data_IF_110319578379
#
_entry.id   IF_110319578379
#
_cell.length_a   1.000
_cell.length_b   1.000
_cell.length_c   1.000
_cell.angle_alpha   90.00
_cell.angle_beta   90.00
_cell.angle_gamma   90.00
#
_symmetry.space_group_name_H-M   'P 1'
#
loop_
_entity.id
_entity.type
_entity.pdbx_description
1 polymer ?
#
# COMPACT_ATOMS: atom_id res chain seq x y z
N UNK A 1 26.28 -13.71 51.51
CA UNK A 1 27.29 -12.70 51.57
C UNK A 1 27.67 -12.44 50.16
N UNK A 2 27.21 -11.11 49.74
CA UNK A 2 28.17 -10.07 49.04
C UNK A 2 28.87 -10.62 47.64
N UNK A 3 28.97 -10.06 46.90
CA UNK A 3 28.13 -8.42 46.35
C UNK A 3 29.32 -8.20 44.94
N UNK A 4 28.37 -7.63 44.12
CA UNK A 4 29.49 -6.73 42.52
C UNK A 4 30.57 -7.31 42.44
N UNK A 5 30.98 -6.84 40.87
CA UNK A 5 30.43 -6.16 39.65
C UNK A 5 31.95 -6.09 39.15
N UNK A 6 31.73 -5.57 37.31
CA UNK A 6 32.54 -4.29 37.07
C UNK A 6 34.32 -5.04 36.13
N UNK A 7 34.09 -4.85 35.01
CA UNK A 7 35.14 -4.06 34.87
C UNK A 7 34.44 -3.36 33.23
N UNK A 8 34.97 -1.62 33.82
CA UNK A 8 35.21 -0.77 32.60
C UNK A 8 36.27 -0.42 31.97
N UNK A 9 36.30 -0.08 31.08
CA UNK A 9 37.67 0.32 30.53
C UNK A 9 37.01 2.06 30.18
N UNK A 10 38.26 3.02 31.10
CA UNK A 10 38.25 4.58 30.63
C UNK A 10 39.65 4.44 30.11
N UNK A 11 40.17 5.25 29.33
CA UNK A 11 40.09 6.87 29.61
C UNK A 11 40.92 7.49 28.52
N UNK A 12 41.12 9.30 28.10
CA UNK A 12 41.79 9.80 27.76
C UNK A 12 41.02 10.74 26.61
N UNK A 13 41.08 12.21 27.18
CA UNK A 13 41.61 13.03 28.00
C UNK A 13 42.48 14.45 27.08
N UNK A 14 41.94 15.29 27.49
CA UNK A 14 42.41 16.57 27.95
C UNK A 14 41.26 17.69 28.04
N UNK A 15 41.81 18.65 29.65
CA UNK A 15 41.68 19.96 29.48
C UNK A 15 40.44 20.59 30.40
N UNK A 16 41.54 20.52 31.91
CA UNK A 16 40.34 21.09 33.38
C UNK A 16 40.07 22.84 33.25
N UNK A 17 40.06 23.75 34.28
CA UNK A 17 38.79 23.01 34.69
C UNK A 17 37.96 24.16 35.30
N UNK A 18 36.40 23.97 36.27
CA UNK A 18 36.10 24.67 37.29
C UNK A 18 35.42 24.11 38.40
N UNK A 19 35.26 24.92 39.46
CA UNK A 19 35.19 24.11 40.88
C UNK A 19 33.83 23.88 41.43
N UNK A 20 33.61 23.30 42.41
CA UNK A 20 32.11 23.03 42.91
C UNK A 20 31.41 23.88 43.75
N UNK A 21 29.94 23.67 43.51
CA UNK A 21 29.37 24.70 44.04
C UNK A 21 27.97 23.48 44.55
N UNK A 22 27.57 23.53 45.69
CA UNK A 22 27.02 22.93 47.08
C UNK A 22 25.51 22.91 46.70
N UNK A 23 24.97 21.75 46.79
CA UNK A 23 23.27 21.41 46.37
C UNK A 23 22.67 22.33 46.92
N UNK A 24 20.83 23.10 47.34
CA UNK A 24 20.35 23.25 47.59
C UNK A 24 19.31 22.60 47.60
N UNK A 25 18.53 21.57 48.60
CA UNK A 25 17.09 21.12 48.88
C UNK A 25 16.32 22.53 48.39
N UNK A 26 14.83 22.50 47.96
CA UNK A 26 14.51 23.38 47.85
C UNK A 26 13.29 22.66 49.22
N UNK A 27 13.23 23.66 50.72
CA UNK A 27 12.39 23.52 51.48
C UNK A 27 11.19 23.62 50.94
N UNK A 28 9.71 22.83 51.11
CA UNK A 28 8.50 23.74 51.04
C UNK A 28 7.66 23.20 52.49
N UNK A 29 7.44 24.07 52.94
CA UNK A 29 6.98 24.39 54.19
C UNK A 29 5.40 25.08 53.89
N UNK A 30 4.52 25.59 54.99
CA UNK A 30 3.11 24.42 54.87
C UNK A 30 1.54 25.54 54.89
N UNK A 31 0.66 24.76 55.14
CA UNK A 31 -0.29 25.09 55.55
C UNK A 31 -1.28 26.11 54.68
N UNK A 32 -2.58 25.70 54.38
CA UNK A 32 -3.90 25.74 54.35
C UNK A 32 -5.01 25.01 54.52
N UNK A 33 -5.68 25.16 55.76
CA UNK A 33 -6.42 23.82 56.06
C UNK A 33 -7.65 23.66 55.26
N UNK A 34 -7.90 23.08 54.43
CA UNK A 34 -9.43 22.98 53.74
C UNK A 34 -9.78 21.50 54.46
N UNK A 35 -10.93 21.56 55.67
CA UNK A 35 -11.26 20.25 55.59
C UNK A 35 -12.16 19.63 54.80
N UNK A 36 -11.89 18.58 54.12
CA UNK A 36 -12.51 17.91 52.96
C UNK A 36 -11.72 16.49 53.13
N UNK A 37 -12.34 15.91 54.00
CA UNK A 37 -12.24 14.41 54.13
C UNK A 37 -12.94 13.72 52.92
N UNK A 38 -12.11 14.14 51.83
CA UNK A 38 -11.94 12.94 50.84
C UNK A 38 -11.41 11.87 51.17
N UNK A 39 -12.40 10.81 51.70
CA UNK A 39 -11.79 9.52 51.50
C UNK A 39 -11.88 8.73 50.49
N UNK A 40 -10.51 8.46 50.13
CA UNK A 40 -10.48 7.89 48.37
C UNK A 40 -11.42 6.49 48.49
N UNK A 41 -12.62 6.75 48.04
CA UNK A 41 -13.39 5.55 47.95
C UNK A 41 -12.73 4.58 46.97
N UNK A 42 -12.11 3.78 48.02
CA UNK A 42 -11.89 2.27 47.23
C UNK A 42 -13.11 1.83 46.74
N UNK A 43 -13.49 1.86 45.61
CA UNK A 43 -14.55 1.32 45.37
C UNK A 43 -14.65 -0.13 45.18
N UNK A 44 -14.93 -0.97 46.39
CA UNK A 44 -14.80 -1.70 47.00
C UNK A 44 -15.77 -2.58 45.74
N UNK A 45 -15.91 -3.38 44.41
CA UNK A 45 -16.30 -3.81 43.55
C UNK A 45 -16.83 -5.14 44.34
N UNK A 46 -17.86 -5.53 44.70
CA UNK A 46 -18.47 -6.64 45.50
C UNK A 46 -19.12 -7.39 45.04
N UNK A 47 -19.01 -7.49 43.57
CA UNK A 47 -19.16 -8.28 42.70
C UNK A 47 -18.10 -8.58 41.49
N UNK A 48 -18.60 -10.46 41.37
CA UNK A 48 -17.37 -10.85 40.63
C UNK A 48 -17.48 -10.07 39.38
N UNK A 49 -16.07 -9.45 38.76
CA UNK A 49 -15.97 -8.50 37.48
C UNK A 49 -16.42 -9.62 36.69
N UNK A 50 -17.55 -9.76 35.68
CA UNK A 50 -18.30 -10.85 34.89
C UNK A 50 -16.48 -10.99 33.96
N UNK A 51 -16.01 -9.58 33.71
CA UNK A 51 -14.90 -10.02 32.58
C UNK A 51 -13.70 -11.02 32.94
N UNK A 52 -13.45 -11.00 34.53
CA UNK A 52 -12.24 -11.78 35.08
C UNK A 52 -13.03 -13.18 35.15
N UNK A 53 -13.99 -13.59 35.09
CA UNK A 53 -14.52 -14.67 34.94
C UNK A 53 -14.77 -15.27 33.58
N UNK A 54 -14.05 -15.08 32.37
CA UNK A 54 -14.33 -15.38 31.16
C UNK A 54 -12.63 -15.63 30.83
N UNK A 55 -12.61 -16.76 30.69
CA UNK A 55 -11.30 -17.81 30.11
C UNK A 55 -10.50 -16.84 29.27
N UNK A 56 -8.95 -16.60 29.03
CA UNK A 56 -8.07 -16.32 28.18
C UNK A 56 -8.21 -16.70 26.79
N UNK A 57 -8.61 -17.61 26.45
CA UNK A 57 -8.80 -18.32 25.50
C UNK A 57 -10.03 -17.98 24.65
N UNK A 58 -11.05 -17.55 25.45
CA UNK A 58 -12.31 -17.24 24.86
C UNK A 58 -12.15 -15.59 24.38
N UNK A 59 -11.49 -15.00 25.60
CA UNK A 59 -11.11 -13.31 24.69
C UNK A 59 -10.17 -13.42 23.84
N UNK A 60 -8.85 -14.20 23.69
CA UNK A 60 -8.26 -13.95 22.30
C UNK A 60 -9.05 -14.83 21.15
N UNK A 61 -10.40 -15.94 21.08
CA UNK A 61 -10.97 -15.87 20.45
C UNK A 61 -11.90 -14.66 19.67
N UNK A 62 -12.47 -14.06 21.16
CA UNK A 62 -13.20 -12.64 20.47
C UNK A 62 -12.33 -11.66 20.20
N UNK A 63 -10.83 -11.42 20.71
CA UNK A 63 -10.12 -10.34 19.83
C UNK A 63 -9.88 -10.91 18.62
N UNK A 64 -9.66 -12.16 18.14
CA UNK A 64 -9.14 -12.19 16.71
C UNK A 64 -10.00 -12.07 16.08
N UNK A 65 -11.50 -12.42 16.38
CA UNK A 65 -12.72 -12.08 15.59
C UNK A 65 -13.19 -10.39 15.36
N UNK A 66 -12.76 -10.15 16.51
CA UNK A 66 -12.89 -8.11 16.28
C UNK A 66 -12.10 -7.90 15.42
N UNK A 67 -10.61 -8.19 15.58
CA UNK A 67 -9.51 -8.16 14.64
C UNK A 67 -9.40 -8.28 12.64
N UNK A 68 -10.57 -9.77 12.91
CA UNK A 68 -10.50 -9.62 11.31
C UNK A 68 -11.88 -9.16 10.40
N UNK A 69 -12.58 -8.82 11.81
CA UNK A 69 -14.16 -7.64 10.94
C UNK A 69 -14.16 -6.70 11.52
N UNK A 70 -12.39 -5.97 11.81
CA UNK A 70 -12.58 -4.28 12.48
C UNK A 70 -12.71 -3.31 10.83
N UNK A 71 -13.04 -2.48 11.12
CA UNK A 71 -13.55 -1.68 9.68
C UNK A 71 -12.16 -0.79 9.88
N UNK A 72 -11.81 -0.27 11.40
CA UNK A 72 -11.17 0.67 11.61
C UNK A 72 -9.91 -0.19 12.39
N UNK A 73 -8.61 0.80 12.42
CA UNK A 73 -7.36 0.40 13.67
C UNK A 73 -8.13 0.53 15.20
N UNK A 74 -8.81 1.82 15.01
CA UNK A 74 -9.75 2.38 16.49
C UNK A 74 -10.40 1.07 17.27
N UNK A 75 -11.42 0.22 16.26
CA UNK A 75 -11.89 -0.94 16.67
C UNK A 75 -11.46 -1.77 17.58
N UNK A 76 -9.89 -2.36 16.76
CA UNK A 76 -9.07 -3.13 17.35
C UNK A 76 -8.94 -2.52 19.01
N UNK A 77 -8.32 -1.27 18.68
CA UNK A 77 -7.23 -0.54 19.60
C UNK A 77 -8.14 0.13 21.12
N UNK A 78 -9.58 0.22 20.94
CA UNK A 78 -10.65 0.72 21.75
C UNK A 78 -10.72 -0.37 22.97
N UNK A 79 -10.48 -1.64 22.32
CA UNK A 79 -10.56 -2.76 23.17
C UNK A 79 -9.34 -2.92 24.79
N UNK A 80 -8.05 -2.66 23.78
CA UNK A 80 -7.29 -2.54 25.00
C UNK A 80 -7.12 -1.26 25.81
N UNK A 81 -8.27 -0.40 25.86
CA UNK A 81 -8.37 0.88 26.71
C UNK A 81 -9.12 0.27 27.91
N UNK A 82 -9.87 -0.54 27.81
CA UNK A 82 -10.41 -1.00 28.63
C UNK A 82 -10.00 -1.58 30.24
N UNK A 83 -9.47 -2.16 30.55
CA UNK A 83 -8.72 -2.88 31.69
C UNK A 83 -6.85 -3.78 31.25
N UNK A 84 -6.40 -3.25 32.28
CA UNK A 84 -5.15 -4.23 31.94
C UNK A 84 -5.08 -5.36 31.69
N UNK A 85 -5.73 -6.66 31.81
CA UNK A 85 -5.87 -8.27 31.34
C UNK A 85 -5.92 -8.05 30.03
N UNK A 86 -7.47 -7.43 29.59
CA UNK A 86 -7.40 -7.09 28.03
C UNK A 86 -6.82 -6.60 27.11
N UNK A 87 -5.87 -5.12 27.92
CA UNK A 87 -5.16 -4.59 26.88
C UNK A 87 -3.85 -6.00 26.96
N UNK A 88 -3.56 -6.53 27.90
CA UNK A 88 -2.32 -7.67 27.59
C UNK A 88 -3.03 -8.66 26.49
N UNK A 89 -3.74 -8.93 26.87
CA UNK A 89 -4.27 -10.06 25.99
C UNK A 89 -4.49 -9.59 24.31
N UNK A 90 -5.22 -8.21 24.05
CA UNK A 90 -5.01 -8.08 22.95
C UNK A 90 -3.87 -7.29 22.32
N UNK A 91 -2.79 -7.43 23.15
CA UNK A 91 -1.30 -7.35 22.53
C UNK A 91 -0.99 -8.53 22.09
N UNK A 92 -1.33 -9.66 22.29
CA UNK A 92 -0.72 -10.81 21.75
C UNK A 92 -0.73 -10.75 19.93
N UNK A 93 0.27 -11.50 19.39
CA UNK A 93 0.74 -11.71 17.91
C UNK A 93 -1.04 -12.29 17.29
N UNK A 94 -1.44 -13.31 18.00
CA UNK A 94 -2.67 -14.16 17.28
C UNK A 94 -3.94 -12.97 16.76
N UNK A 95 -3.68 -11.53 17.36
CA UNK A 95 -4.80 -10.88 17.09
C UNK A 95 -4.59 -9.98 16.21
N UNK A 96 -3.41 -9.19 15.95
CA UNK A 96 -3.05 -8.91 15.32
C UNK A 96 -2.25 -9.34 13.49
N UNK A 97 -2.06 -10.49 13.78
CA UNK A 97 -2.02 -11.78 12.81
C UNK A 97 -3.41 -11.38 11.48
N UNK A 98 -4.75 -11.54 12.52
CA UNK A 98 -5.82 -11.22 11.70
C UNK A 98 -6.52 -9.74 11.93
N UNK A 99 -5.81 -8.77 12.18
CA UNK A 99 -6.32 -7.91 11.38
C UNK A 99 -7.06 -7.33 10.09
N UNK A 100 -7.75 -6.98 9.36
CA UNK A 100 -8.70 -7.46 8.54
C UNK A 100 -7.95 -6.24 8.09
N UNK A 101 -8.09 -6.07 6.34
CA UNK A 101 -7.98 -5.55 5.25
C UNK A 101 -8.49 -4.19 5.21
N UNK A 102 -9.52 -3.85 6.06
CA UNK A 102 -10.04 -2.43 6.30
C UNK A 102 -9.50 -1.85 7.12
N UNK A 103 -8.98 -2.65 8.52
CA UNK A 103 -8.17 -1.95 9.55
C UNK A 103 -7.17 -1.73 9.07
N UNK A 104 -5.92 -2.11 7.92
CA UNK A 104 -5.15 -1.88 7.36
C UNK A 104 -5.28 -0.80 6.61
N UNK A 105 -6.02 -0.23 5.93
CA UNK A 105 -6.16 0.38 4.88
C UNK A 105 -6.00 1.72 5.47
N UNK A 106 -4.52 2.52 4.95
CA UNK A 106 -4.31 3.78 5.79
C UNK A 106 -4.14 5.18 4.57
N UNK A 107 -4.85 5.76 4.55
CA UNK A 107 -4.90 6.97 3.64
C UNK A 107 -3.27 7.66 3.45
N UNK A 108 -2.56 8.11 2.90
CA UNK A 108 -1.84 8.68 2.54
C UNK A 108 -1.56 9.98 3.29
N UNK A 109 -1.99 10.78 3.31
CA UNK A 109 -2.46 12.26 4.18
C UNK A 109 -2.59 11.95 5.96
N UNK A 110 -3.30 10.30 6.40
CA UNK A 110 -3.15 10.50 7.49
C UNK A 110 -1.50 9.47 7.97
N UNK A 111 -0.66 9.52 7.13
CA UNK A 111 0.73 8.89 7.35
C UNK A 111 1.20 9.32 8.65
N UNK A 112 1.68 8.18 9.19
CA UNK A 112 2.40 9.12 10.54
C UNK A 112 3.22 7.53 11.22
N UNK A 113 3.89 8.49 12.32
CA UNK A 113 4.74 6.95 13.13
C UNK A 113 3.80 5.97 14.14
N UNK A 114 2.81 6.31 14.19
CA UNK A 114 1.66 5.54 14.82
C UNK A 114 1.37 4.71 13.84
N UNK A 115 0.70 4.46 12.86
CA UNK A 115 0.29 4.14 11.64
C UNK A 115 1.51 2.83 11.68
N UNK A 116 2.91 3.57 10.89
CA UNK A 116 4.06 2.41 10.82
C UNK A 116 4.13 1.61 11.78
N UNK A 117 4.39 1.67 12.89
CA UNK A 117 4.21 1.33 14.15
C UNK A 117 3.14 0.05 14.09
N UNK A 118 1.89 0.58 14.12
CA UNK A 118 0.98 -1.03 13.89
C UNK A 118 1.14 -1.51 12.49
N UNK A 119 1.26 -1.14 11.40
CA UNK A 119 1.33 -1.87 10.31
C UNK A 119 2.55 -2.68 10.15
N UNK A 120 3.85 -2.33 10.74
CA UNK A 120 5.21 -3.09 11.18
C UNK A 120 4.16 -4.54 12.02
N UNK A 121 3.65 -4.12 13.49
CA UNK A 121 3.04 -5.08 14.26
C UNK A 121 2.42 -6.02 13.79
N UNK A 122 1.25 -5.74 12.77
CA UNK A 122 0.84 -6.90 12.07
C UNK A 122 1.95 -7.46 11.19
N UNK A 123 2.42 -7.00 10.66
CA UNK A 123 3.80 -7.69 9.71
C UNK A 123 4.62 -8.39 10.68
N UNK A 124 5.06 -7.69 11.72
CA UNK A 124 5.72 -8.73 12.68
C UNK A 124 4.97 -9.98 13.21
N UNK A 125 3.68 -10.39 13.70
CA UNK A 125 2.85 -10.78 13.95
C UNK A 125 2.18 -12.33 12.51
N UNK A 126 2.55 -11.24 11.59
CA UNK A 126 2.60 -12.60 10.30
C UNK A 126 1.39 -12.53 9.55
N UNK A 127 0.75 -11.11 9.25
CA UNK A 127 -0.16 -10.58 8.49
C UNK A 127 -0.14 -10.23 7.38
N UNK A 128 -0.03 -11.06 6.25
CA UNK A 128 0.66 -11.12 5.06
C UNK A 128 0.09 -9.83 4.39
N UNK A 129 -1.22 -9.32 4.49
CA UNK A 129 -1.81 -8.38 4.11
C UNK A 129 -0.87 -7.09 4.36
N UNK A 130 -0.74 -7.17 6.28
CA UNK A 130 0.12 -5.62 6.31
C UNK A 130 2.01 -5.87 5.73
N UNK A 131 2.38 -6.84 5.55
CA UNK A 131 3.42 -6.96 5.07
C UNK A 131 3.38 -6.56 3.68
N UNK A 132 2.66 -6.95 2.70
CA UNK A 132 2.07 -6.31 1.44
C UNK A 132 2.17 -5.21 1.51
N UNK A 133 1.14 -4.75 2.27
CA UNK A 133 1.02 -3.23 2.30
C UNK A 133 2.19 -1.78 2.75
N UNK A 134 2.96 -2.59 4.18
CA UNK A 134 3.55 -2.09 4.45
C UNK A 134 5.15 -1.85 3.57
N UNK A 135 5.37 -3.14 3.02
CA UNK A 135 6.37 -3.79 1.66
C UNK A 135 6.21 -2.91 0.26
N UNK A 136 4.88 -2.95 0.21
CA UNK A 136 4.97 -1.59 -0.84
C UNK A 136 5.15 0.38 -0.88
N UNK A 137 4.77 0.27 0.73
CA UNK A 137 4.81 1.51 0.98
C UNK A 137 6.47 1.93 1.24
N UNK A 138 7.13 1.19 1.81
CA UNK A 138 8.23 1.44 1.80
C UNK A 138 9.34 1.41 0.74
N UNK A 139 8.82 -0.07 -0.32
CA UNK A 139 9.88 0.30 -1.29
C UNK A 139 9.26 1.21 -2.48
N UNK A 140 8.27 2.07 -2.53
CA UNK A 140 8.30 2.83 -3.50
C UNK A 140 7.99 3.76 -2.83
N UNK A 141 7.56 4.19 -1.86
CA UNK A 141 7.19 5.69 -1.59
C UNK A 141 8.37 6.45 -0.28
N UNK A 142 8.93 5.29 0.31
CA UNK A 142 9.95 5.68 1.71
C UNK A 142 11.08 5.39 1.20
N UNK A 143 11.59 5.24 -0.02
CA UNK A 143 12.92 4.36 -0.35
C UNK A 143 14.05 3.27 -0.22
N UNK A 144 12.91 2.94 1.02
CA UNK A 144 13.32 1.57 2.01
C UNK A 144 13.49 0.42 0.93
N UNK A 145 14.40 0.32 0.27
CA UNK A 145 13.87 -0.39 -1.33
C UNK A 145 13.93 -2.19 -0.29
N UNK A 146 15.34 -2.63 -0.28
CA UNK A 146 15.04 -3.71 0.51
C UNK A 146 14.39 -3.62 1.69
N UNK A 147 14.06 -2.92 2.54
CA UNK A 147 13.20 -3.37 3.50
C UNK A 147 11.87 -3.71 2.66
N UNK A 148 11.21 -2.88 1.98
CA UNK A 148 10.30 -3.30 1.37
C UNK A 148 9.76 -4.34 0.77
N UNK A 149 11.48 -4.47 -0.27
CA UNK A 149 10.93 -6.26 -0.76
C UNK A 149 11.42 -6.78 0.18
N UNK A 150 12.20 -7.19 1.50
CA UNK A 150 11.58 -8.21 2.19
C UNK A 150 10.85 -8.40 3.09
N UNK A 151 9.71 -7.39 3.30
CA UNK A 151 8.59 -7.19 3.33
C UNK A 151 7.35 -8.57 2.30
N UNK A 152 7.64 -7.92 1.23
CA UNK A 152 6.93 -8.66 0.04
C UNK A 152 7.36 -9.60 -0.33
N UNK A 153 8.55 -10.17 -0.39
CA UNK A 153 9.09 -11.23 0.16
C UNK A 153 8.41 -12.83 1.18
N UNK A 154 8.17 -12.09 2.18
CA UNK A 154 7.39 -12.39 3.75
C UNK A 154 6.33 -13.20 3.28
N UNK A 155 5.52 -11.70 2.32
CA UNK A 155 4.02 -11.54 1.98
C UNK A 155 4.04 -12.65 1.43
N UNK A 156 4.90 -12.92 -0.09
CA UNK A 156 4.88 -13.78 -0.80
C UNK A 156 5.10 -15.39 -0.62
N UNK A 157 5.78 -15.78 0.37
CA UNK A 157 6.28 -17.33 1.06
C UNK A 157 5.30 -17.34 1.84
N UNK A 158 4.46 -16.45 2.41
CA UNK A 158 3.00 -17.03 2.63
C UNK A 158 1.76 -17.34 1.72
N UNK A 159 2.22 -16.93 0.63
CA UNK A 159 1.00 -17.51 -0.71
C UNK A 159 0.22 -16.10 -0.80
N UNK A 160 0.74 -14.51 -0.58
CA UNK A 160 0.40 -13.82 -0.48
C UNK A 160 -0.02 -13.40 -2.15
N UNK A 161 -1.12 -13.25 -3.27
CA UNK A 161 -1.15 -13.18 -4.57
C UNK A 161 -0.69 -11.90 -5.11
N UNK A 162 -0.84 -10.78 -4.63
CA UNK A 162 -0.27 -9.36 -4.65
C UNK A 162 0.87 -9.22 -4.68
N UNK A 163 1.16 -9.65 -3.36
CA UNK A 163 2.95 -9.82 -3.29
C UNK A 163 3.91 -10.36 -4.54
N UNK A 164 3.52 -11.66 -4.66
CA UNK A 164 3.95 -12.50 -5.86
C UNK A 164 3.96 -11.99 -6.98
N UNK A 165 2.62 -10.93 -7.28
CA UNK A 165 2.86 -9.70 -8.30
C UNK A 165 3.96 -9.00 -8.43
N UNK A 166 3.80 -8.52 -7.39
CA UNK A 166 4.96 -6.73 -7.47
C UNK A 166 6.03 -7.41 -7.37
N UNK A 167 6.47 -8.74 -6.82
CA UNK A 167 7.68 -9.10 -6.61
C UNK A 167 8.24 -9.54 -8.36
N UNK A 168 7.02 -10.41 -8.98
CA UNK A 168 7.41 -10.25 -10.08
C UNK A 168 7.96 -9.00 -11.39
N UNK A 169 6.56 -8.10 -11.25
CA UNK A 169 7.37 -6.44 -12.03
C UNK A 169 8.36 -6.12 -11.03
N UNK A 170 9.21 -6.27 -9.66
CA UNK A 170 10.04 -5.74 -9.87
C UNK A 170 11.17 -6.62 -10.53
N UNK A 171 11.20 -8.15 -10.34
CA UNK A 171 12.19 -9.08 -11.22
C UNK A 171 12.27 -8.51 -12.93
N UNK A 172 10.59 -8.37 -13.00
CA UNK A 172 10.86 -7.61 -14.90
C UNK A 172 12.00 -6.38 -14.87
N UNK A 173 11.58 -5.36 -14.02
CA UNK A 173 12.46 -4.32 -14.01
C UNK A 173 13.27 -3.75 -13.67
N UNK A 174 13.91 -4.99 -12.70
CA UNK A 174 15.20 -5.22 -12.04
C UNK A 174 15.01 -3.66 -11.32
N UNK A 175 13.66 -3.63 -10.35
CA UNK A 175 13.60 -2.23 -9.63
C UNK A 175 13.86 -2.80 -8.36
N UNK A 176 15.44 -2.53 -7.68
CA UNK A 176 15.90 -3.21 -6.48
C UNK A 176 17.30 -3.00 -6.18
N UNK A 177 17.83 -2.83 -7.53
CA UNK A 177 19.38 -2.45 -7.57
C UNK A 177 19.48 -2.03 -8.80
N UNK A 178 20.44 -2.68 -9.92
CA UNK A 178 21.07 -2.13 -11.14
C UNK A 178 20.08 -2.46 -11.78
N UNK A 179 20.13 -2.47 -13.24
CA UNK A 179 19.78 -3.02 -14.57
C UNK A 179 20.22 -4.13 -14.73
N UNK A 180 20.83 -4.52 -14.21
CA UNK A 180 21.22 -6.12 -14.25
C UNK A 180 20.97 -6.48 -13.27
N UNK A 181 19.95 -6.50 -12.60
CA UNK A 181 19.31 -7.39 -11.62
C UNK A 181 17.89 -7.60 -11.66
N UNK A 182 17.62 -7.54 -13.66
CA UNK A 182 16.49 -7.80 -14.12
C UNK A 182 16.58 -9.82 -14.37
N UNK A 183 16.08 -10.35 -13.58
CA UNK A 183 15.56 -11.88 -14.11
C UNK A 183 14.07 -12.19 -14.68
N UNK A 184 13.94 -11.88 -15.70
CA UNK A 184 12.92 -12.55 -16.56
C UNK A 184 12.06 -13.87 -16.33
N UNK A 185 13.35 -14.94 -16.14
CA UNK A 185 12.33 -16.11 -15.50
C UNK A 185 12.13 -16.72 -14.24
N UNK A 186 12.64 -15.58 -12.81
CA UNK A 186 12.11 -15.73 -12.14
C UNK A 186 10.92 -14.77 -12.01
N UNK A 187 10.59 -13.34 -13.03
CA UNK A 187 9.55 -13.00 -13.07
C UNK A 187 8.37 -13.50 -13.47
N UNK A 188 8.51 -14.22 -14.49
CA UNK A 188 7.78 -15.16 -15.08
C UNK A 188 7.21 -16.27 -13.93
N UNK A 189 8.11 -17.06 -13.36
CA UNK A 189 7.63 -17.86 -12.49
C UNK A 189 7.25 -17.52 -11.13
N UNK A 190 7.05 -16.39 -10.53
CA UNK A 190 6.17 -15.16 -9.41
C UNK A 190 4.96 -15.26 -10.22
N UNK A 191 4.98 -15.02 -11.85
CA UNK A 191 3.73 -14.68 -12.22
C UNK A 191 2.58 -15.55 -12.38
N UNK A 192 3.34 -16.61 -12.54
CA UNK A 192 2.86 -18.14 -12.62
C UNK A 192 2.30 -18.41 -11.52
N UNK A 193 2.97 -18.29 -10.55
CA UNK A 193 2.40 -18.88 -8.63
C UNK A 193 1.77 -17.66 -8.38
N UNK A 194 1.41 -16.56 -8.74
CA UNK A 194 0.54 -15.66 -8.52
C UNK A 194 -1.06 -16.07 -9.12
N UNK A 195 -1.06 -16.25 -10.20
CA UNK A 195 -2.17 -16.39 -10.98
C UNK A 195 -2.88 -17.73 -10.83
N UNK A 196 -1.86 -18.74 -10.18
CA UNK A 196 -2.48 -19.84 -9.74
C UNK A 196 -2.89 -19.81 -8.27
N UNK A 197 -3.32 -18.69 -7.70
CA UNK A 197 -3.50 -18.14 -6.44
C UNK A 197 -4.60 -17.17 -7.12
N UNK A 198 -5.35 -16.91 -8.03
CA UNK A 198 -6.16 -15.94 -8.49
C UNK A 198 -6.11 -14.61 -8.98
N UNK A 199 -4.55 -14.61 -8.98
CA UNK A 199 -4.42 -12.94 -8.96
C UNK A 199 -4.13 -12.35 -10.67
N UNK A 200 -5.40 -11.87 -11.04
CA UNK A 200 -5.77 -11.60 -12.25
C UNK A 200 -5.13 -11.09 -13.50
N UNK A 201 -4.44 -9.77 -12.60
CA UNK A 201 -3.25 -9.30 -13.60
C UNK A 201 -1.93 -10.20 -13.73
N UNK A 202 -1.65 -11.18 -12.65
CA UNK A 202 -0.34 -11.78 -12.78
C UNK A 202 -0.91 -12.82 -14.42
N UNK A 203 -2.18 -13.27 -14.04
CA UNK A 203 -2.56 -14.41 -15.43
C UNK A 203 -2.31 -13.80 -16.72
N UNK A 204 -2.51 -12.24 -16.88
CA UNK A 204 -2.21 -11.39 -17.94
C UNK A 204 -0.96 -11.12 -18.74
N UNK A 205 -0.21 -11.10 -17.08
CA UNK A 205 1.76 -11.18 -17.60
C UNK A 205 1.73 -12.48 -18.24
N UNK A 206 1.56 -13.30 -17.28
CA UNK A 206 2.23 -14.27 -17.97
C UNK A 206 1.63 -15.22 -19.45
N UNK A 207 0.32 -14.24 -19.93
CA UNK A 207 0.07 -14.89 -21.43
C UNK A 207 0.91 -13.84 -21.79
N UNK A 208 1.13 -12.53 -21.79
CA UNK A 208 2.40 -12.01 -22.37
C UNK A 208 3.44 -12.69 -22.52
N UNK A 209 3.82 -13.03 -20.99
CA UNK A 209 5.48 -14.06 -21.23
C UNK A 209 5.24 -15.17 -22.23
N UNK A 210 4.09 -16.17 -22.39
CA UNK A 210 4.10 -17.04 -23.32
C UNK A 210 4.05 -16.48 -24.40
N UNK A 211 3.45 -15.60 -25.05
CA UNK A 211 3.41 -15.09 -26.28
C UNK A 211 5.10 -14.56 -26.77
N UNK A 212 5.20 -13.95 -26.26
CA UNK A 212 6.62 -13.27 -26.29
C UNK A 212 8.08 -13.83 -26.22
N UNK A 213 7.87 -15.34 -25.15
CA UNK A 213 8.96 -15.80 -24.83
C UNK A 213 9.70 -14.97 -23.84
N UNK A 214 9.02 -14.24 -23.09
CA UNK A 214 9.53 -13.08 -21.73
C UNK A 214 9.85 -14.15 -20.60
N UNK A 215 10.94 -14.56 -20.42
CA UNK A 215 11.64 -15.04 -19.30
C UNK A 215 10.80 -16.91 -18.95
N UNK A 216 10.27 -17.10 -20.28
CA UNK A 216 9.54 -18.57 -20.58
C UNK A 216 9.99 -18.89 -21.91
N UNK A 217 9.96 -20.18 -22.04
CA UNK A 217 9.58 -20.56 -23.79
C UNK A 217 7.86 -20.07 -24.19
N UNK A 218 8.29 -19.76 -25.61
CA UNK A 218 7.35 -19.17 -26.34
C UNK A 218 6.24 -20.07 -26.98
N UNK A 219 5.22 -19.91 -26.31
CA UNK A 219 3.57 -20.31 -26.81
C UNK A 219 2.71 -19.63 -26.51
N UNK A 220 2.63 -19.30 -27.86
CA UNK A 220 1.88 -17.71 -28.25
C UNK A 220 0.24 -18.52 -28.78
N UNK A 221 -0.09 -19.83 -28.22
CA UNK A 221 -1.46 -20.18 -28.05
C UNK A 221 -1.72 -20.89 -26.73
N UNK A 222 -1.39 -20.88 -25.70
CA UNK A 222 -1.14 -20.59 -24.34
C UNK A 222 -1.23 -19.69 -23.88
N UNK A 223 -0.58 -18.68 -24.29
CA UNK A 223 -0.80 -17.52 -23.71
C UNK A 223 -1.64 -16.66 -23.89
N UNK A 224 -2.42 -17.28 -25.43
CA UNK A 224 -3.94 -16.40 -25.85
C UNK A 224 -4.82 -17.02 -24.92
N UNK A 225 -4.92 -18.24 -24.44
CA UNK A 225 -5.40 -18.70 -23.40
C UNK A 225 -5.51 -17.93 -21.81
N UNK A 226 -4.05 -17.63 -21.87
CA UNK A 226 -4.19 -17.04 -20.59
C UNK A 226 -5.00 -15.63 -20.54
N UNK A 227 -4.57 -14.89 -21.80
CA UNK A 227 -5.26 -13.91 -21.88
C UNK A 227 -6.66 -13.75 -21.53
N UNK A 228 -7.60 -14.39 -22.48
CA UNK A 228 -8.88 -15.27 -22.58
C UNK A 228 -9.06 -15.57 -21.05
N UNK A 229 -8.64 -15.97 -20.61
CA UNK A 229 -8.47 -16.47 -19.19
C UNK A 229 -9.06 -15.29 -17.90
N UNK A 230 -7.65 -14.29 -18.32
CA UNK A 230 -7.48 -13.27 -17.59
C UNK A 230 -8.73 -12.25 -17.50
N UNK A 231 -9.54 -12.13 -19.00
CA UNK A 231 -10.73 -11.44 -18.85
C UNK A 231 -11.62 -11.59 -18.55
N UNK A 232 -11.86 -13.15 -18.52
CA UNK A 232 -13.00 -13.96 -18.01
C UNK A 232 -12.97 -13.60 -16.47
N UNK A 233 -12.00 -14.13 -16.06
CA UNK A 233 -11.69 -13.66 -14.36
C UNK A 233 -12.06 -12.12 -14.35
N UNK A 234 -11.69 -11.48 -14.89
CA UNK A 234 -11.92 -10.32 -14.56
C UNK A 234 -13.49 -9.94 -14.84
N UNK A 235 -13.89 -10.32 -15.81
CA UNK A 235 -15.69 -9.70 -15.60
C UNK A 235 -16.20 -11.07 -14.56
N UNK A 236 -16.29 -12.01 -14.11
CA UNK A 236 -16.77 -12.75 -13.13
C UNK A 236 -16.50 -11.80 -11.82
N UNK A 237 -15.35 -10.83 -11.60
CA UNK A 237 -15.32 -10.36 -10.12
C UNK A 237 -15.99 -9.14 -10.80
N UNK A 238 -15.99 -8.54 -11.63
CA UNK A 238 -16.90 -7.04 -11.68
C UNK A 238 -18.33 -8.03 -11.00
N UNK A 239 -18.86 -8.63 -11.89
CA UNK A 239 -20.34 -9.21 -11.79
C UNK A 239 -20.70 -9.56 -10.69
N UNK A 240 -20.15 -10.51 -9.67
CA UNK A 240 -19.76 -10.42 -7.80
C UNK A 240 -19.88 -9.06 -7.43
N UNK A 241 -19.19 -8.40 -7.75
CA UNK A 241 -19.41 -6.99 -6.90
C UNK A 241 -20.55 -6.24 -7.25
N UNK A 242 -20.45 -6.10 -8.65
CA UNK A 242 -22.24 -5.60 -9.13
C UNK A 242 -23.07 -6.22 -7.70
N UNK A 243 -23.66 -7.49 -7.72
CA UNK A 243 -24.59 -8.36 -6.97
C UNK A 243 -24.38 -8.39 -5.27
N UNK A 244 -23.14 -8.31 -4.78
CA UNK A 244 -23.03 -7.67 -3.56
C UNK A 244 -22.68 -5.93 -3.00
N UNK A 245 -22.87 -5.23 -4.00
CA UNK A 245 -23.49 -3.93 -4.22
C UNK A 245 -25.44 -4.13 -4.01
N UNK A 246 -25.65 -5.16 -4.77
CA UNK A 246 -27.36 -4.56 -5.02
C UNK A 246 -27.84 -5.40 -3.85
N UNK A 247 -27.14 -5.98 -3.01
CA UNK A 247 -28.10 -7.38 -1.60
C UNK A 247 -28.00 -6.01 -0.78
N UNK A 248 -27.54 -5.04 -0.88
CA UNK A 248 -28.38 -3.82 0.30
C UNK A 248 -30.22 -3.36 0.38
N UNK A 249 -31.02 -3.87 0.90
CA UNK A 249 -32.22 -3.88 -0.01
C UNK A 249 -33.42 -2.70 0.34
N UNK A 250 -32.36 -1.40 -0.13
CA UNK A 250 -32.50 -0.12 -0.09
C UNK A 250 -32.30 0.91 -0.71
N UNK A 251 -32.27 0.38 -2.09
CA UNK A 251 -31.75 0.89 -3.61
C UNK A 251 -32.22 0.72 -4.62
N UNK A 252 -33.56 0.41 -4.67
CA UNK A 252 -33.88 -0.08 -6.06
C UNK A 252 -33.05 0.85 -7.31
N UNK A 253 -31.92 -0.30 -7.64
CA UNK A 253 -31.81 0.14 -9.30
C UNK A 253 -32.80 0.07 -10.29
N UNK A 254 -33.22 1.37 -10.84
CA UNK A 254 -34.13 1.58 -11.56
C UNK A 254 -33.47 0.97 -13.45
N UNK A 255 -34.21 0.07 -14.01
CA UNK A 255 -34.15 -0.77 -15.13
C UNK A 255 -34.41 0.48 -15.92
N UNK A 256 -33.28 1.21 -16.36
CA UNK A 256 -33.60 2.43 -17.09
C UNK A 256 -33.16 3.55 -16.61
N UNK A 257 -31.76 3.71 -16.38
CA UNK A 257 -31.15 5.07 -16.24
C UNK A 257 -29.56 5.23 -17.37
N UNK A 258 -29.98 4.88 -18.53
CA UNK A 258 -29.06 5.67 -19.41
C UNK A 258 -29.55 6.97 -19.50
N UNK A 259 -28.20 7.87 -19.11
CA UNK A 259 -28.11 9.07 -19.29
C UNK A 259 -27.92 9.84 -18.01
N UNK A 260 -26.91 10.33 -18.00
CA UNK A 260 -26.62 11.90 -16.89
C UNK A 260 -27.02 11.81 -15.44
N UNK A 261 -26.45 11.76 -14.71
CA UNK A 261 -25.95 11.82 -12.95
C UNK A 261 -24.51 11.81 -12.73
N UNK A 262 -24.26 12.77 -11.98
CA UNK A 262 -23.15 12.66 -11.16
C UNK A 262 -22.85 12.45 -10.28
N UNK A 263 -22.23 10.82 -9.70
CA UNK A 263 -21.77 9.96 -9.14
C UNK A 263 -21.17 8.66 -9.75
N UNK A 264 -19.32 9.14 -9.61
CA UNK A 264 -19.02 8.52 -10.15
C UNK A 264 -18.65 6.55 -9.50
N UNK A 265 -19.77 5.75 -10.21
CA UNK A 265 -19.31 4.85 -10.85
C UNK A 265 -18.96 4.19 -12.08
N UNK A 266 -17.59 4.11 -11.15
CA UNK A 266 -16.45 3.80 -12.66
C UNK A 266 -16.82 2.23 -13.07
N UNK A 267 -16.79 2.53 -14.22
CA UNK A 267 -17.32 1.45 -14.99
C UNK A 267 -16.46 0.62 -15.99
N UNK A 268 -16.30 -1.12 -15.82
CA UNK A 268 -15.18 -2.18 -16.38
C UNK A 268 -15.14 -1.52 -18.48
N UNK A 269 -14.24 -1.05 -19.06
CA UNK A 269 -14.11 -0.88 -20.13
C UNK A 269 -14.20 -2.38 -20.64
N UNK A 270 -14.58 -3.60 -20.26
CA UNK A 270 -14.44 -4.92 -20.92
C UNK A 270 -15.59 -5.01 -21.94
N UNK A 271 -16.67 -4.45 -21.43
CA UNK A 271 -17.61 -4.22 -22.18
C UNK A 271 -18.61 -3.17 -22.65
N UNK A 272 -18.00 -2.05 -22.80
CA UNK A 272 -18.39 -0.85 -22.74
C UNK A 272 -18.38 -0.82 -24.72
N UNK A 273 -18.22 -1.20 -25.14
CA UNK A 273 -17.99 -1.61 -26.88
C UNK A 273 -19.37 -2.11 -26.99
N UNK A 274 -19.87 -2.64 -26.18
CA UNK A 274 -21.54 -3.42 -26.15
C UNK A 274 -22.34 -2.61 -25.71
N UNK A 275 -21.95 -1.74 -24.60
CA UNK A 275 -22.79 -0.90 -24.24
C UNK A 275 -23.17 -1.25 -23.00
N UNK A 276 -21.97 -2.18 -22.21
CA UNK A 276 -22.23 -2.72 -21.04
C UNK A 276 -21.49 -1.62 -19.93
N UNK A 277 -21.95 -1.26 -18.85
CA UNK A 277 -21.33 -0.77 -17.62
C UNK A 277 -20.83 -1.47 -16.54
N UNK A 278 -20.12 -2.26 -16.06
CA UNK A 278 -19.94 -2.55 -14.99
C UNK A 278 -19.46 -2.49 -13.81
N UNK A 279 -19.56 -2.46 -12.70
CA UNK A 279 -18.77 -1.43 -11.59
C UNK A 279 -17.60 -2.35 -11.54
N UNK A 280 -16.51 -1.45 -11.34
CA UNK A 280 -15.16 -2.03 -12.16
C UNK A 280 -14.24 -2.70 -10.01
N UNK A 281 -13.52 -3.38 -10.45
CA UNK A 281 -13.00 -3.89 -9.19
C UNK A 281 -12.21 -2.58 -8.33
N UNK A 282 -12.61 -2.60 -6.88
CA UNK A 282 -11.52 -1.34 -6.50
C UNK A 282 -10.22 -1.61 -6.28
N UNK A 283 -9.64 -0.48 -6.79
CA UNK A 283 -7.89 -0.86 -6.35
C UNK A 283 -7.63 -1.75 -4.99
N UNK A 284 -6.29 -2.03 -4.82
CA UNK A 284 -5.58 -2.26 -3.71
C UNK A 284 -5.33 -1.35 -3.06
N UNK A 285 -6.03 -0.94 -1.45
CA UNK A 285 -5.38 -0.13 -0.58
C UNK A 285 -3.90 0.35 -0.72
N UNK A 286 -3.24 -0.19 -0.76
CA UNK A 286 -1.50 -0.06 -1.16
C UNK A 286 -1.39 0.58 -2.40
N UNK A 287 -1.94 0.58 -3.48
CA UNK A 287 -2.10 1.36 -4.47
C UNK A 287 -2.68 2.15 -4.29
N UNK A 288 -4.18 2.74 -3.47
CA UNK A 288 -4.75 3.73 -3.75
C UNK A 288 -3.96 4.55 -2.68
N UNK A 289 -3.14 3.94 -1.73
CA UNK A 289 -2.05 4.88 -0.82
C UNK A 289 -1.53 5.49 -2.05
N UNK A 290 -0.13 4.80 -2.79
CA UNK A 290 0.56 5.05 -3.68
C UNK A 290 0.11 6.20 -4.16
N UNK A 291 -0.66 6.22 -4.98
CA UNK A 291 -1.25 7.02 -6.12
C UNK A 291 -1.68 8.48 -4.92
N UNK A 292 -2.10 8.13 -4.34
CA UNK A 292 -2.53 9.49 -3.19
C UNK A 292 -1.20 10.02 -2.63
N UNK A 293 -0.11 9.72 -2.29
CA UNK A 293 1.08 9.64 -1.97
C UNK A 293 1.95 11.01 -2.90
N UNK A 294 1.54 10.01 -4.00
CA UNK A 294 2.34 11.09 -5.37
C UNK A 294 1.68 12.22 -5.84
N UNK A 295 0.20 12.14 -5.86
CA UNK A 295 -0.59 12.91 -5.97
C UNK A 295 -0.29 14.20 -4.86
N UNK A 296 -0.17 14.08 -3.67
CA UNK A 296 0.07 14.86 -2.77
C UNK A 296 1.28 16.02 -2.69
N UNK A 297 2.34 15.10 -3.40
CA UNK A 297 3.60 15.87 -3.41
C UNK A 297 3.71 16.63 -4.41
N UNK A 298 3.04 16.04 -5.97
CA UNK A 298 3.05 16.54 -7.07
C UNK A 298 2.60 17.90 -6.77
N UNK A 299 1.58 17.85 -6.06
CA UNK A 299 1.12 19.47 -5.59
C UNK A 299 1.73 20.31 -4.66
N UNK A 300 2.54 20.10 -3.93
CA UNK A 300 3.52 20.27 -2.93
C UNK A 300 5.05 21.02 -3.73
N UNK A 301 5.05 20.41 -4.94
CA UNK A 301 5.97 20.53 -5.70
C UNK A 301 5.75 21.48 -6.52
N UNK A 302 4.89 21.38 -7.57
CA UNK A 302 4.21 22.70 -8.07
C UNK A 302 3.92 24.08 -7.26
N UNK A 303 3.44 24.10 -5.58
CA UNK A 303 3.53 24.99 -5.06
C UNK A 303 4.62 25.48 -4.98
N UNK A 304 5.90 24.98 -4.20
CA UNK A 304 7.03 25.21 -3.91
C UNK A 304 7.62 26.16 -5.37
N UNK A 305 7.28 25.69 -6.67
CA UNK A 305 7.97 26.34 -7.86
C UNK A 305 7.32 27.58 -7.97
N UNK A 306 6.20 27.71 -7.59
CA UNK A 306 5.45 29.50 -7.85
C UNK A 306 5.89 30.53 -7.19
N UNK A 307 6.60 30.37 -6.39
CA UNK A 307 7.28 30.88 -5.45
C UNK A 307 9.28 31.23 -5.63
N UNK A 308 9.48 30.54 -6.90
CA UNK A 308 10.83 30.68 -7.19
C UNK A 308 10.82 31.05 -8.79
N UNK A 309 11.08 32.45 -8.80
CA UNK A 309 11.08 32.86 -10.33
C UNK A 309 12.29 31.68 -11.58
N UNK A 310 12.27 31.55 -12.24
CA UNK A 310 13.17 30.94 -13.47
C UNK A 310 14.45 31.36 -13.47
N UNK A 311 14.86 29.84 -12.90
CA UNK A 311 16.44 29.81 -13.52
C UNK A 311 16.42 28.28 -14.13
N UNK A 312 16.60 27.97 -15.73
CA UNK A 312 16.62 26.99 -16.37
C UNK A 312 17.63 26.41 -15.86
N UNK A 313 17.71 24.86 -15.31
CA UNK A 313 18.31 24.12 -15.16
C UNK A 313 18.27 22.93 -15.98
N UNK A 314 19.37 22.83 -16.85
CA UNK A 314 19.20 20.96 -17.52
C UNK A 314 18.89 19.71 -17.31
N UNK A 315 17.81 19.15 -17.43
CA UNK A 315 17.75 18.15 -17.43
C UNK A 315 18.02 16.78 -16.24
N UNK A 316 17.93 16.74 -15.24
CA UNK A 316 17.52 16.17 -13.83
C UNK A 316 16.36 15.65 -14.21
N UNK A 317 16.00 14.98 -15.05
CA UNK A 317 14.68 14.33 -15.54
C UNK A 317 14.25 13.45 -14.44
N UNK A 318 13.07 14.08 -13.91
CA UNK A 318 12.04 13.37 -12.83
C UNK A 318 11.80 11.77 -13.11
N UNK A 319 11.60 11.35 -11.83
CA UNK A 319 11.46 9.61 -11.98
C UNK A 319 9.72 9.57 -12.30
N UNK A 320 9.41 8.69 -13.37
CA UNK A 320 7.78 8.92 -13.69
C UNK A 320 7.01 7.95 -12.97
N UNK A 321 5.86 7.94 -12.88
CA UNK A 321 4.77 7.42 -12.72
C UNK A 321 4.35 6.70 -13.77
N UNK A 322 3.51 5.18 -13.14
CA UNK A 322 3.21 4.19 -14.66
C UNK A 322 2.00 4.95 -14.49
N UNK A 323 1.48 5.09 -16.31
CA UNK A 323 0.50 5.62 -16.14
C UNK A 323 -1.17 5.22 -16.12
N UNK A 324 -0.90 3.94 -16.08
CA UNK A 324 -2.36 3.44 -15.12
C UNK A 324 -2.50 3.77 -13.67
N UNK A 325 -3.19 5.11 -13.87
CA UNK A 325 -4.03 5.94 -12.99
C UNK A 325 -3.76 5.09 -11.43
N UNK A 326 -4.29 3.95 -11.62
CA UNK A 326 -4.69 3.08 -10.30
C UNK A 326 -3.38 2.08 -10.12
N UNK A 327 -2.48 2.08 -10.55
CA UNK A 327 -1.20 1.57 -9.87
C UNK A 327 -0.33 2.32 -9.02
N UNK A 328 -0.42 3.79 -8.82
CA UNK A 328 0.40 4.28 -8.50
C UNK A 328 2.34 4.33 -8.08
N UNK A 329 2.69 2.97 -8.74
CA UNK A 329 3.86 2.47 -8.91
C UNK A 329 5.27 3.64 -9.66
N UNK A 330 6.14 4.35 -8.95
CA UNK A 330 7.25 4.83 -9.30
C UNK A 330 8.14 4.51 -9.67
N UNK A 331 8.92 4.84 -10.87
CA UNK A 331 10.25 4.44 -11.42
C UNK A 331 11.26 4.48 -9.91
N UNK A 332 11.83 3.64 -9.99
CA UNK A 332 13.00 3.34 -9.18
C UNK A 332 14.46 4.00 -9.49
N UNK A 333 14.39 3.84 -10.69
CA UNK A 333 15.65 4.09 -11.89
C UNK A 333 14.81 4.95 -13.00
N UNK A 334 16.10 5.83 -13.62
CA UNK A 334 15.18 6.59 -14.66
C UNK A 334 15.34 5.42 -15.89
N UNK A 335 14.22 5.65 -16.40
CA UNK A 335 13.83 5.02 -18.07
C UNK A 335 13.77 3.47 -17.68
N UNK A 336 13.08 3.01 -16.28
CA UNK A 336 12.98 1.68 -15.86
C UNK A 336 11.72 1.30 -16.85
N UNK A 337 10.71 2.17 -16.88
CA UNK A 337 9.43 1.93 -17.27
C UNK A 337 9.28 1.80 -18.82
N UNK A 338 8.66 0.54 -19.29
CA UNK A 338 8.44 0.59 -20.54
C UNK A 338 7.20 1.79 -21.09
N UNK A 339 8.05 2.03 -22.10
CA UNK A 339 7.02 2.75 -22.78
C UNK A 339 5.96 2.68 -24.04
N UNK A 340 5.08 3.06 -24.13
CA UNK A 340 3.91 2.43 -25.31
C UNK A 340 4.47 2.64 -26.75
N UNK A 341 4.50 1.73 -27.30
CA UNK A 341 5.15 1.70 -28.69
C UNK A 341 4.89 2.28 -29.93
N UNK A 342 3.56 2.70 -29.89
CA UNK A 342 2.67 4.00 -30.68
C UNK A 342 3.00 5.58 -30.22
N UNK A 343 2.95 5.82 -29.36
CA UNK A 343 2.81 7.28 -28.73
C UNK A 343 4.66 7.46 -28.06
N UNK A 344 4.91 6.79 -27.50
CA UNK A 344 6.14 7.26 -26.44
C UNK A 344 6.06 7.61 -25.25
N UNK A 345 5.02 8.26 -25.09
CA UNK A 345 4.71 9.40 -23.93
C UNK A 345 4.33 8.28 -22.76
N UNK A 346 3.04 7.11 -23.18
CA UNK A 346 2.81 6.71 -21.98
C UNK A 346 3.71 5.34 -21.61
N UNK A 347 3.93 5.33 -19.88
CA UNK A 347 4.94 4.54 -19.48
C UNK A 347 4.13 3.27 -18.37
N UNK A 348 4.75 2.26 -18.53
CA UNK A 348 4.17 0.99 -17.85
C UNK A 348 5.04 0.28 -16.94
N UNK A 349 4.75 0.20 -15.90
CA UNK A 349 5.65 -1.03 -14.90
C UNK A 349 5.31 -2.39 -15.48
N UNK A 350 4.51 -2.24 -15.89
CA UNK A 350 4.01 -4.24 -16.45
C UNK A 350 2.78 -4.17 -17.55
N UNK A 351 3.11 -5.08 -18.89
CA UNK A 351 1.80 -4.98 -19.78
C UNK A 351 1.11 -5.47 -19.47
N UNK A 352 0.14 -5.90 -18.31
CA UNK A 352 -0.86 -6.01 -17.99
C UNK A 352 -1.29 -4.10 -17.14
N UNK A 353 -0.57 -3.77 -16.53
CA UNK A 353 -0.59 -1.76 -16.70
C UNK A 353 -1.19 -1.28 -17.92
N UNK A 354 -0.12 -1.97 -18.97
CA UNK A 354 -0.67 -1.25 -20.47
C UNK A 354 -1.66 -1.60 -20.75
N UNK A 355 -2.52 -2.79 -20.72
CA UNK A 355 -3.33 -3.23 -21.15
C UNK A 355 -4.94 -3.19 -20.63
N UNK A 356 -5.00 -2.33 -18.89
CA UNK A 356 -5.72 -1.77 -18.46
C UNK A 356 -6.18 -0.54 -18.77
N UNK A 357 -4.46 0.13 -18.62
CA UNK A 357 -5.01 1.44 -19.22
C UNK A 357 -5.14 1.63 -20.59
N UNK A 358 -4.73 0.77 -21.90
CA UNK A 358 -5.42 0.84 -22.95
C UNK A 358 -6.78 0.51 -23.11
N UNK A 359 -7.69 -0.37 -22.44
CA UNK A 359 -8.62 -0.51 -22.03
C UNK A 359 -9.77 0.83 -21.74
N UNK A 360 -9.15 1.37 -20.65
CA UNK A 360 -9.35 2.76 -20.05
C UNK A 360 -9.64 3.98 -21.13
N UNK A 361 -8.42 4.38 -21.11
CA UNK A 361 -8.04 5.77 -21.76
C UNK A 361 -7.17 5.89 -22.52
N UNK A 362 -6.18 5.09 -22.47
CA UNK A 362 -5.25 5.52 -23.66
C UNK A 362 -5.19 4.98 -24.76
N UNK A 363 -6.16 4.32 -25.22
CA UNK A 363 -6.79 3.68 -26.85
C UNK A 363 -7.24 5.28 -27.75
N UNK A 364 -7.64 6.16 -26.49
CA UNK A 364 -8.12 7.07 -27.21
C UNK A 364 -7.33 8.38 -27.35
N UNK A 365 -6.36 8.24 -26.76
CA UNK A 365 -5.28 9.70 -26.57
C UNK A 365 -4.02 9.30 -27.41
N UNK A 366 -3.73 7.75 -27.91
CA UNK A 366 -2.52 7.40 -27.93
C UNK A 366 -2.51 7.99 -29.74
N UNK A 367 -1.48 8.85 -29.88
CA UNK A 367 -1.22 9.48 -30.94
C UNK A 367 0.52 9.15 -31.27
N UNK A 368 0.75 8.85 -32.78
CA UNK A 368 2.05 8.20 -33.33
C UNK A 368 2.89 9.49 -32.72
N UNK A 369 4.61 9.54 -32.66
CA UNK A 369 5.45 10.35 -32.26
C UNK A 369 5.56 11.49 -33.50
N UNK A 370 5.54 10.34 -34.57
CA UNK A 370 6.05 11.35 -35.99
C UNK A 370 5.06 12.73 -36.08
N UNK A 371 3.61 12.21 -35.36
CA UNK A 371 2.57 13.21 -35.55
C UNK A 371 3.10 14.96 -35.04
N UNK A 372 4.01 15.11 -34.30
CA UNK A 372 4.55 15.64 -33.19
C UNK A 372 5.56 16.47 -33.55
N UNK A 373 6.87 16.04 -34.68
CA UNK A 373 7.65 16.77 -35.59
C UNK A 373 6.71 17.22 -36.71
N UNK A 374 6.09 17.00 -37.37
CA UNK A 374 5.71 17.99 -38.48
C UNK A 374 4.51 19.27 -37.72
N UNK A 375 3.94 19.47 -36.68
CA UNK A 375 3.28 20.46 -36.10
C UNK A 375 3.92 21.86 -35.60
N UNK A 376 5.40 21.99 -36.01
CA UNK A 376 6.11 22.61 -35.45
C UNK A 376 6.85 23.30 -36.61
N UNK A 377 6.95 22.83 -37.92
CA UNK A 377 7.65 23.01 -39.16
C UNK A 377 6.59 23.74 -39.88
N UNK A 378 5.17 24.72 -39.83
CA UNK A 378 4.35 25.03 -40.86
C UNK A 378 4.11 25.96 -40.07
N UNK A 379 4.87 27.46 -40.32
CA UNK A 379 4.34 28.62 -39.86
C UNK A 379 5.84 29.50 -40.33
N UNK A 380 5.66 29.67 -42.06
CA UNK A 380 6.92 30.26 -42.78
C UNK A 380 6.31 30.82 -43.85
N UNK A 381 5.77 32.03 -43.91
CA UNK A 381 5.06 32.56 -44.97
C UNK A 381 6.24 32.53 -46.29
N UNK A 382 6.39 31.67 -47.57
CA UNK A 382 7.16 32.15 -48.67
C UNK A 382 6.17 33.51 -49.68
N UNK A 383 7.02 34.58 -49.88
CA UNK A 383 7.16 35.79 -50.11
C UNK A 383 5.89 36.36 -51.16
#
# INVERSE_FOLDING_TARGET
>A
MRTRSGSLYTCGGTGEPAAPVAGQKRKRSPAAAGEASGVRRKRQATGPDYLDGIPDDLVLSIFSKLAASANSPSDLLSVHLTCKRLNGLGQQDMVFAKASPASLAVKAAAWSELVQRFLKRCADAGNLEACYILGMIRFYCLGSRSGGAALLAKAAVGGHPAALYSLAVIQFNGSGGAKSDRDLRAGAALCARSAALGHVDALRELGHCLQDGYGVRRDPAEGRRLLVAANARELSLALAAAAASATYPFASLPIGAVAGGAGGVTSSPLLSDFGWSLPEAEPHTANQFMSDWWASRGVQACAKKTDAAATGGDGEGELRLCSHMRCGRKETRRHEFRRCSVCGAANYCSRACQALDWKRAHKAQCVPMDRWLVGGAAAAPQQ
#
